data_IF_068583607538
#
_entry.id   IF_068583607538
#
_cell.length_a   1.000
_cell.length_b   1.000
_cell.length_c   1.000
_cell.angle_alpha   90.00
_cell.angle_beta   90.00
_cell.angle_gamma   90.00
#
_symmetry.space_group_name_H-M   'P 1'
#
loop_
_entity.id
_entity.type
_entity.pdbx_description
1 polymer ?
#
# COMPACT_ATOMS: atom_id res chain seq x y z
N UNK A 1 28.34 1.74 17.52
CA UNK A 1 27.80 3.17 16.82
C UNK A 1 26.32 3.57 16.75
N UNK A 2 25.96 2.22 16.28
CA UNK A 2 24.14 1.69 16.33
C UNK A 2 23.17 2.08 17.56
N UNK A 3 24.08 1.80 18.61
CA UNK A 3 23.23 2.04 19.86
C UNK A 3 23.28 3.66 20.37
N UNK A 4 24.63 4.26 19.95
CA UNK A 4 24.16 5.62 20.35
C UNK A 4 22.93 6.64 19.68
N UNK A 5 23.49 6.03 18.05
CA UNK A 5 22.25 6.90 17.46
C UNK A 5 20.87 6.29 17.63
N UNK A 6 20.75 5.14 17.99
CA UNK A 6 19.66 4.99 18.53
C UNK A 6 18.73 5.64 20.05
N UNK A 7 19.50 5.84 21.01
CA UNK A 7 19.26 6.68 21.97
C UNK A 7 19.50 7.70 21.93
N UNK A 8 19.83 8.49 20.15
CA UNK A 8 19.49 10.24 20.54
C UNK A 8 18.32 10.29 19.30
N UNK A 9 17.88 9.07 18.51
CA UNK A 9 16.64 9.19 17.83
C UNK A 9 15.72 8.79 19.08
N UNK A 10 15.79 7.93 20.41
CA UNK A 10 14.31 8.07 21.08
C UNK A 10 14.44 9.61 22.29
N UNK A 11 15.74 9.62 22.30
CA UNK A 11 15.63 11.85 22.64
C UNK A 11 15.17 12.08 22.11
N UNK A 12 15.07 12.12 20.58
CA UNK A 12 14.64 13.16 19.50
C UNK A 12 12.95 12.77 19.55
N UNK A 13 12.52 11.99 19.38
CA UNK A 13 11.01 11.72 19.64
C UNK A 13 10.69 11.98 20.97
N UNK A 14 11.39 11.78 21.98
CA UNK A 14 10.37 11.98 23.41
C UNK A 14 10.60 13.74 23.56
N UNK A 15 11.65 14.54 23.00
CA UNK A 15 11.69 15.67 23.43
C UNK A 15 10.37 16.31 22.37
N UNK A 16 10.27 15.77 20.95
CA UNK A 16 8.77 16.32 20.17
C UNK A 16 7.77 15.82 20.64
N UNK A 17 7.68 15.06 21.51
CA UNK A 17 6.43 14.73 22.25
C UNK A 17 5.95 13.29 21.46
N UNK A 18 5.51 11.82 21.97
CA UNK A 18 4.66 10.81 21.60
C UNK A 18 3.59 11.14 21.10
N UNK A 19 2.72 11.97 22.46
CA UNK A 19 1.70 11.99 22.06
C UNK A 19 1.18 12.81 21.21
N UNK A 20 1.72 14.03 20.92
CA UNK A 20 1.37 14.81 19.92
C UNK A 20 1.64 14.54 18.46
N UNK A 21 2.70 13.31 18.34
CA UNK A 21 3.40 12.49 16.98
C UNK A 21 2.41 11.61 16.62
N UNK A 22 2.05 11.23 18.04
CA UNK A 22 0.25 9.87 17.57
C UNK A 22 -0.98 10.83 17.08
N UNK A 23 -1.17 12.19 18.03
CA UNK A 23 -2.03 12.64 16.98
C UNK A 23 -2.09 12.80 15.98
N UNK A 24 -1.12 13.55 15.41
CA UNK A 24 -0.87 14.16 14.15
C UNK A 24 -0.92 12.81 12.99
N UNK A 25 -0.37 12.19 13.19
CA UNK A 25 -0.29 11.13 12.52
C UNK A 25 -1.29 10.19 12.63
N UNK A 26 -2.29 10.09 13.52
CA UNK A 26 -4.00 10.07 13.49
C UNK A 26 -5.01 10.87 12.69
N UNK A 27 -4.12 12.72 12.55
CA UNK A 27 -4.99 13.28 11.52
C UNK A 27 -4.27 13.03 9.80
N UNK A 28 -3.04 12.47 9.50
CA UNK A 28 -2.65 12.36 8.51
C UNK A 28 -3.60 10.93 7.88
N UNK A 29 -3.90 9.64 8.93
CA UNK A 29 -4.15 8.61 8.30
C UNK A 29 -5.93 9.07 8.25
N UNK A 30 -6.29 9.58 9.03
CA UNK A 30 -7.90 10.12 8.46
C UNK A 30 -8.36 10.62 7.52
N UNK A 31 -7.25 11.60 6.86
CA UNK A 31 -7.44 12.72 5.76
C UNK A 31 -7.11 11.68 4.74
N UNK A 32 -6.01 10.94 4.91
CA UNK A 32 -5.93 10.35 3.39
C UNK A 32 -7.25 8.88 3.27
N UNK A 33 -7.87 8.46 4.50
CA UNK A 33 -8.87 7.67 4.18
C UNK A 33 -9.97 8.18 3.85
N UNK A 34 -10.27 9.21 4.26
CA UNK A 34 -11.44 9.96 3.84
C UNK A 34 -11.36 10.32 1.91
N UNK A 35 -10.05 10.81 1.83
CA UNK A 35 -9.55 10.86 0.16
C UNK A 35 -9.86 10.05 -0.50
N UNK A 36 -9.24 8.78 0.25
CA UNK A 36 -9.19 7.19 -0.73
C UNK A 36 -10.50 6.81 -0.70
N UNK A 37 -11.59 7.09 0.23
CA UNK A 37 -12.85 6.32 0.18
C UNK A 37 -13.85 6.78 -1.21
N UNK A 38 -13.28 8.21 -1.77
CA UNK A 38 -13.87 9.18 -2.97
C UNK A 38 -13.39 8.38 -4.15
N UNK A 39 -12.26 7.60 -4.21
CA UNK A 39 -12.04 6.66 -5.57
C UNK A 39 -12.36 5.10 -5.42
N UNK A 40 -13.67 5.39 -6.33
CA UNK A 40 -14.18 4.14 -6.84
C UNK A 40 -13.96 2.56 -7.10
N UNK A 41 -12.49 2.82 -7.53
CA UNK A 41 -11.32 1.68 -7.68
C UNK A 41 -10.72 1.14 -6.40
N UNK A 42 -10.57 1.82 -5.90
CA UNK A 42 -9.75 1.25 -4.68
C UNK A 42 -10.63 0.53 -3.35
N UNK A 43 -9.96 -0.12 -2.94
CA UNK A 43 -10.52 -1.18 -1.70
C UNK A 43 -9.64 -1.31 -0.96
N UNK A 44 -10.01 -0.41 0.49
CA UNK A 44 -9.24 -0.11 1.97
C UNK A 44 -9.11 -1.71 2.52
N UNK A 45 -8.10 -2.15 2.87
CA UNK A 45 -7.79 -2.66 3.95
C UNK A 45 -7.47 -3.09 5.17
N UNK A 46 -8.05 -3.60 6.21
CA UNK A 46 -7.83 -3.24 7.39
C UNK A 46 -8.69 -1.65 7.91
N UNK A 47 -9.51 -1.63 7.02
CA UNK A 47 -10.10 0.01 7.64
C UNK A 47 -11.45 -0.19 9.07
N UNK A 48 -10.53 0.04 10.22
CA UNK A 48 -11.23 -0.22 11.07
C UNK A 48 -12.38 1.13 11.18
N UNK A 49 -13.32 1.40 12.50
CA UNK A 49 -14.35 1.85 12.86
C UNK A 49 -13.73 3.09 13.45
N UNK A 50 -14.06 4.83 12.93
CA UNK A 50 -13.77 5.71 13.24
C UNK A 50 -13.22 5.49 15.11
N UNK A 51 -12.05 5.96 15.46
CA UNK A 51 -11.80 6.19 16.31
C UNK A 51 -10.95 5.04 17.11
N UNK A 52 -10.97 3.87 16.26
CA UNK A 52 -9.49 2.74 16.80
C UNK A 52 -8.31 3.07 16.95
N UNK A 53 -7.43 2.54 17.23
CA UNK A 53 -6.43 2.91 17.81
C UNK A 53 -5.00 2.27 16.56
N UNK A 54 -4.47 2.66 16.01
CA UNK A 54 -4.17 2.28 14.38
C UNK A 54 -2.43 3.23 14.69
N UNK A 55 -2.47 2.41 14.00
CA UNK A 55 -0.74 2.89 13.27
C UNK A 55 -1.10 3.35 11.97
N UNK A 56 -0.31 4.99 11.62
CA UNK A 56 -0.43 5.18 10.59
C UNK A 56 0.29 4.98 9.58
N UNK A 57 -1.07 3.72 8.60
CA UNK A 57 -0.45 3.03 7.34
C UNK A 57 -2.05 2.53 6.83
N UNK A 58 -2.15 2.59 5.72
CA UNK A 58 -2.90 1.87 5.25
C UNK A 58 -2.69 0.84 3.83
N UNK A 59 -3.31 0.07 4.14
CA UNK A 59 -3.17 -1.41 2.72
C UNK A 59 -4.14 -0.89 1.86
N UNK A 60 -4.16 -1.21 0.67
CA UNK A 60 -5.02 -1.02 -0.76
C UNK A 60 -5.22 -2.07 -1.66
N UNK A 61 -5.50 -1.85 -2.67
CA UNK A 61 -5.73 -2.48 -4.11
C UNK A 61 -6.59 -1.11 -5.04
N UNK A 62 -5.73 -1.37 -5.94
CA UNK A 62 -6.72 -0.76 -7.38
C UNK A 62 -7.49 -1.55 -8.14
N UNK A 63 -9.30 -1.76 -8.21
CA UNK A 63 -9.82 -2.11 -9.40
C UNK A 63 -8.96 -2.30 -11.06
N UNK A 64 -8.49 -3.50 -11.70
CA UNK A 64 -7.74 -3.59 -12.67
C UNK A 64 -6.04 -3.09 -13.01
N UNK A 65 -5.73 -3.10 -11.95
CA UNK A 65 -3.96 -2.64 -11.96
C UNK A 65 -3.08 -3.10 -10.57
N UNK A 66 -2.65 -4.04 -10.72
CA UNK A 66 -1.78 -5.15 -9.92
C UNK A 66 -1.00 -4.22 -9.37
N UNK A 67 -0.34 -4.98 -7.91
CA UNK A 67 -0.30 -3.94 -6.74
C UNK A 67 1.32 -3.44 -7.31
N UNK A 68 2.29 -4.39 -7.86
CA UNK A 68 3.29 -3.78 -8.35
C UNK A 68 3.73 -2.93 -9.37
N UNK A 69 3.03 -3.01 -10.41
CA UNK A 69 2.64 -1.98 -11.40
C UNK A 69 2.00 -0.45 -10.63
N UNK A 70 0.84 -0.80 -9.56
CA UNK A 70 0.64 0.27 -9.34
C UNK A 70 1.72 1.24 -8.37
N UNK A 71 2.38 0.57 -7.42
CA UNK A 71 3.29 1.21 -7.57
C UNK A 71 4.53 1.53 -7.63
N UNK A 72 4.63 0.81 -9.12
CA UNK A 72 5.91 1.48 -10.08
C UNK A 72 5.37 2.43 -10.61
N UNK A 73 4.02 3.15 -10.82
CA UNK A 73 3.58 3.64 -11.75
C UNK A 73 3.70 5.31 -10.69
N UNK A 74 3.01 5.09 -9.33
CA UNK A 74 2.98 6.05 -8.38
C UNK A 74 4.66 6.59 -8.31
N UNK A 75 5.43 5.36 -8.09
CA UNK A 75 7.28 5.91 -8.21
C UNK A 75 7.85 6.91 -9.43
N UNK A 76 7.24 6.54 -10.72
CA UNK A 76 7.66 6.72 -12.24
C UNK A 76 7.16 8.14 -12.29
N UNK A 77 5.76 7.71 -11.98
CA UNK A 77 4.86 9.19 -12.77
C UNK A 77 5.11 10.04 -11.73
N UNK A 78 4.69 10.10 -10.38
CA UNK A 78 4.38 11.13 -9.55
C UNK A 78 5.72 11.13 -8.41
N UNK A 79 6.80 10.46 -8.58
CA UNK A 79 8.01 10.32 -7.23
C UNK A 79 7.45 9.80 -5.89
N UNK A 80 6.09 9.08 -5.93
CA UNK A 80 5.45 8.80 -4.78
C UNK A 80 5.99 7.62 -4.46
N UNK A 81 6.88 7.28 -3.35
CA UNK A 81 7.29 5.82 -2.82
C UNK A 81 6.12 5.27 -1.97
N UNK A 82 5.69 4.01 -2.34
CA UNK A 82 5.17 3.04 -1.45
C UNK A 82 5.63 1.44 -1.86
N UNK A 83 5.41 0.92 -0.42
CA UNK A 83 5.48 -0.73 -0.43
C UNK A 83 4.74 -1.33 -1.16
N UNK A 84 4.72 -2.90 -2.12
CA UNK A 84 3.86 -3.37 -2.40
C UNK A 84 4.09 -4.95 -1.82
N UNK A 85 3.29 -5.89 -1.70
CA UNK A 85 3.35 -7.38 -1.88
C UNK A 85 2.37 -7.84 -0.26
N UNK A 86 3.00 -8.85 0.12
CA UNK A 86 2.17 -9.29 1.41
C UNK A 86 2.91 -8.82 2.62
N UNK A 87 4.00 -7.91 2.49
CA UNK A 87 4.43 -6.99 3.85
C UNK A 87 4.89 -8.02 5.34
N UNK A 88 5.74 -9.19 4.88
CA UNK A 88 5.87 -10.77 5.16
C UNK A 88 5.12 -11.13 6.23
N UNK A 89 3.49 -10.88 5.79
CA UNK A 89 2.61 -11.47 6.90
C UNK A 89 1.77 -12.32 5.69
N UNK A 90 2.22 -13.09 4.81
CA UNK A 90 1.96 -13.61 4.03
C UNK A 90 0.42 -14.46 3.70
N UNK A 91 0.19 -15.16 4.87
CA UNK A 91 -1.08 -16.09 4.95
C UNK A 91 -2.11 -15.03 5.49
N UNK A 92 -1.82 -14.07 6.47
CA UNK A 92 -2.55 -13.24 6.62
C UNK A 92 -2.88 -12.49 5.82
N UNK A 93 -2.67 -11.43 5.13
CA UNK A 93 -2.82 -11.16 4.10
C UNK A 93 -3.21 -12.03 2.64
N UNK A 94 -3.08 -12.78 2.33
CA UNK A 94 -3.76 -13.68 1.61
C UNK A 94 -5.24 -14.12 2.18
N UNK A 95 -5.64 -14.11 3.00
CA UNK A 95 -6.57 -14.45 3.36
C UNK A 95 -7.37 -13.24 3.30
N UNK A 96 -7.19 -12.43 3.51
CA UNK A 96 -8.11 -10.93 4.09
C UNK A 96 -8.35 -10.50 2.20
N UNK A 97 -7.41 -11.24 1.57
CA UNK A 97 -7.61 -11.09 -0.11
C UNK A 97 -8.76 -12.28 -0.61
N UNK A 98 -9.19 -13.01 0.55
CA UNK A 98 -10.23 -13.92 -0.02
C UNK A 98 -9.61 -15.23 -0.54
N UNK A 99 -8.29 -15.29 -0.02
CA UNK A 99 -7.76 -16.60 -0.87
C UNK A 99 -8.53 -17.76 0.14
N UNK A 100 -8.40 -18.88 -0.62
CA UNK A 100 -8.77 -20.10 0.08
C UNK A 100 -7.38 -21.06 0.37
N UNK A 101 -7.36 -22.04 1.21
CA UNK A 101 -6.40 -22.68 1.76
C UNK A 101 -5.49 -23.52 0.50
N UNK A 102 -6.27 -23.54 -0.39
CA UNK A 102 -5.65 -24.48 -1.54
C UNK A 102 -4.80 -23.43 -2.63
N UNK A 103 -5.36 -21.95 -2.78
CA UNK A 103 -4.68 -21.06 -3.64
C UNK A 103 -3.58 -20.68 -2.03
N UNK A 104 -3.47 -20.75 -1.43
CA UNK A 104 -2.46 -20.31 -0.70
C UNK A 104 -1.22 -21.27 -0.84
N UNK A 105 -1.37 -22.55 -0.61
CA UNK A 105 -0.88 -23.60 -0.76
C UNK A 105 -0.37 -23.42 -2.00
N UNK A 106 -0.96 -23.31 -3.01
CA UNK A 106 -0.64 -23.28 -4.71
C UNK A 106 0.87 -21.99 -4.64
N UNK A 107 0.61 -20.90 -4.63
CA UNK A 107 1.72 -19.74 -4.03
C UNK A 107 2.89 -19.57 -3.35
N UNK A 108 2.79 -20.75 -2.10
CA UNK A 108 3.84 -21.37 -1.34
C UNK A 108 4.59 -22.37 -2.26
N UNK A 109 4.23 -23.47 -2.94
CA UNK A 109 4.65 -24.50 -3.75
C UNK A 109 4.88 -24.10 -4.90
N UNK A 110 4.63 -23.12 -5.65
CA UNK A 110 5.07 -22.34 -7.16
C UNK A 110 5.96 -21.62 -7.38
N UNK A 111 7.23 -21.51 -8.13
CA UNK A 111 8.03 -20.15 -8.01
C UNK A 111 7.37 -19.80 -9.52
N UNK A 112 7.60 -18.45 -9.88
CA UNK A 112 7.51 -17.72 -10.71
C UNK A 112 6.37 -17.90 -11.39
N UNK A 113 5.20 -17.35 -10.00
CA UNK A 113 4.02 -17.09 -10.11
C UNK A 113 3.14 -16.25 -9.75
N UNK A 114 2.58 -15.67 -10.07
CA UNK A 114 1.57 -14.07 -10.14
C UNK A 114 1.47 -13.74 -8.82
N UNK A 115 2.10 -13.54 -7.85
CA UNK A 115 1.13 -13.75 -6.32
C UNK A 115 0.62 -12.18 -5.75
N UNK A 116 -0.07 -12.78 -5.01
CA UNK A 116 -1.79 -11.72 -5.31
C UNK A 116 -1.17 -10.99 -3.83
N UNK A 117 -0.83 -9.14 -3.73
CA UNK A 117 -0.46 -8.71 -2.61
C UNK A 117 -1.55 -7.04 -2.62
N UNK A 118 -1.03 -6.34 -1.89
CA UNK A 118 -1.53 -5.13 -1.68
C UNK A 118 -0.65 -3.86 -1.76
N UNK A 119 -0.78 -2.94 -2.13
CA UNK A 119 0.23 -1.83 -2.29
C UNK A 119 -0.06 -0.65 -0.41
N UNK A 120 0.69 -0.78 -0.10
CA UNK A 120 0.29 -0.09 1.42
C UNK A 120 1.25 0.92 1.47
N UNK A 121 0.27 2.37 1.94
CA UNK A 121 1.26 3.72 2.07
C UNK A 121 1.23 3.70 3.88
N UNK A 122 2.87 4.45 4.21
CA UNK A 122 3.06 4.47 5.42
C UNK A 122 3.66 5.85 5.88
N UNK A 123 2.49 6.77 6.61
CA UNK A 123 2.91 8.13 6.74
C UNK A 123 4.22 8.26 8.10
N UNK A 124 5.15 9.05 8.41
CA UNK A 124 5.65 9.14 9.84
C UNK A 124 5.25 10.98 10.10
N UNK A 125 6.23 11.31 10.89
CA UNK A 125 6.46 12.73 11.45
C UNK A 125 7.04 13.60 10.08
N UNK A 126 7.30 13.07 9.39
CA UNK A 126 7.86 14.35 8.32
C UNK A 126 6.97 14.47 7.19
N UNK A 127 5.81 13.54 7.37
CA UNK A 127 4.82 13.38 6.44
C UNK A 127 3.95 14.88 6.33
N UNK A 128 3.45 15.48 5.56
CA UNK A 128 2.25 16.40 5.36
C UNK A 128 0.77 16.26 5.40
N UNK A 129 -0.10 16.73 4.92
CA UNK A 129 -1.43 17.06 4.10
C UNK A 129 -1.67 17.32 2.89
N UNK A 130 -0.57 17.84 2.22
CA UNK A 130 0.03 18.40 0.88
C UNK A 130 0.50 17.11 0.53
N UNK A 131 1.51 15.93 0.85
CA UNK A 131 1.79 14.78 0.50
C UNK A 131 0.62 13.93 0.25
N UNK A 132 -0.51 14.00 1.21
CA UNK A 132 -1.64 12.89 1.16
C UNK A 132 -2.58 13.59 -0.42
N UNK A 133 -2.63 14.61 -0.49
CA UNK A 133 -3.36 15.62 -1.63
C UNK A 133 -2.62 15.08 -3.23
N UNK A 134 -1.40 15.39 -3.20
CA UNK A 134 -0.43 15.31 -4.15
C UNK A 134 -0.88 12.83 -4.89
N UNK A 135 -1.06 12.77 -3.82
CA UNK A 135 -1.11 11.07 -3.34
C UNK A 135 -2.67 10.76 -3.97
N UNK A 136 -3.55 11.14 -3.48
CA UNK A 136 -4.92 11.16 -3.79
C UNK A 136 -5.23 11.46 -5.42
N UNK A 137 -4.66 12.92 -6.05
CA UNK A 137 -4.52 13.47 -6.82
C UNK A 137 -3.92 12.36 -8.20
N UNK A 138 -2.89 11.98 -7.53
CA UNK A 138 -2.28 10.76 -8.65
C UNK A 138 -3.04 9.23 -8.57
N UNK A 139 -3.75 8.73 -7.35
CA UNK A 139 -4.23 7.78 -7.55
C UNK A 139 -5.69 8.24 -8.24
N UNK A 140 -6.20 9.06 -8.44
CA UNK A 140 -7.36 9.24 -9.30
C UNK A 140 -7.27 9.38 -10.81
N UNK A 141 -6.17 10.02 -11.04
CA UNK A 141 -5.44 10.47 -12.41
C UNK A 141 -5.12 8.63 -12.74
N UNK A 142 -4.78 7.76 -12.19
CA UNK A 142 -4.35 6.38 -12.75
C UNK A 142 -5.78 5.86 -12.67
N UNK A 143 -6.71 5.88 -11.72
CA UNK A 143 -7.69 5.15 -11.85
C UNK A 143 -8.94 5.86 -13.14
N UNK A 144 -8.43 6.77 -13.68
CA UNK A 144 -9.05 7.16 -14.80
C UNK A 144 -8.60 7.24 -16.01
N UNK A 145 -7.38 6.63 -15.96
CA UNK A 145 -6.68 6.31 -17.29
C UNK A 145 -5.68 4.80 -16.96
N UNK A 146 -6.70 4.14 -16.33
CA UNK A 146 -5.80 2.44 -15.82
C UNK A 146 -5.35 1.84 -17.69
N UNK A 147 -6.34 2.48 -18.31
CA UNK A 147 -5.98 1.33 -19.69
C UNK A 147 -4.47 1.91 -20.43
N UNK A 148 -4.16 3.44 -20.26
CA UNK A 148 -3.71 3.81 -20.77
C UNK A 148 -2.19 3.66 -19.72
N UNK A 149 -2.28 3.51 -18.37
CA UNK A 149 -1.13 2.87 -17.46
C UNK A 149 -0.98 1.57 -18.31
N UNK A 150 -1.85 0.58 -18.11
CA UNK A 150 -1.71 -1.29 -18.07
C UNK A 150 -1.23 -1.34 -19.73
N UNK A 151 -1.41 -0.14 -20.69
CA UNK A 151 -0.27 -0.45 -21.75
C UNK A 151 1.24 0.54 -21.51
N UNK A 152 0.99 1.26 -21.09
CA UNK A 152 2.57 1.77 -20.86
C UNK A 152 3.67 0.78 -19.91
N UNK A 153 2.90 0.04 -19.32
CA UNK A 153 3.66 -0.41 -18.43
C UNK A 153 3.64 -2.31 -18.34
N UNK A 154 2.66 -2.31 -19.29
CA UNK A 154 2.51 -4.31 -20.06
C UNK A 154 4.12 -4.73 -20.07
N UNK A 155 5.62 -3.95 -20.70
CA UNK A 155 6.55 -4.68 -20.74
C UNK A 155 7.44 -4.78 -19.81
N UNK A 156 6.57 -4.31 -18.44
CA UNK A 156 7.88 -4.85 -17.29
C UNK A 156 7.46 -5.54 -16.36
N UNK A 157 6.18 -5.84 -16.50
CA UNK A 157 5.38 -7.28 -15.88
C UNK A 157 5.73 -8.36 -16.74
N UNK A 158 6.31 -8.77 -18.22
CA UNK A 158 6.05 -9.65 -18.83
C UNK A 158 7.64 -10.61 -18.72
N UNK A 159 8.44 -10.18 -17.95
CA UNK A 159 9.91 -10.69 -18.02
C UNK A 159 10.00 -12.23 -17.46
N UNK A 160 9.53 -12.14 -16.69
CA UNK A 160 9.99 -13.52 -15.46
C UNK A 160 8.50 -14.29 -15.26
N UNK A 161 7.08 -14.53 -15.39
CA UNK A 161 6.31 -15.11 -14.97
C UNK A 161 5.00 -16.12 -15.34
N UNK A 162 4.83 -17.16 -14.80
CA UNK A 162 3.31 -17.85 -15.51
C UNK A 162 1.91 -17.61 -14.73
N UNK A 163 1.06 -17.42 -15.48
CA UNK A 163 -0.10 -16.88 -14.97
C UNK A 163 -0.95 -18.04 -14.76
N UNK A 164 -1.58 -18.45 -13.67
CA UNK A 164 -2.71 -19.38 -13.05
C UNK A 164 -4.12 -19.06 -13.44
N UNK A 165 -4.94 -20.01 -14.41
CA UNK A 165 -5.96 -19.35 -14.45
C UNK A 165 -6.93 -20.02 -13.90
N UNK A 166 -7.22 -18.87 -12.36
CA UNK A 166 -8.30 -19.09 -11.58
C UNK A 166 -8.39 -17.91 -10.67
N UNK A 167 -7.53 -16.90 -10.83
CA UNK A 167 -7.63 -15.50 -10.22
C UNK A 167 -9.14 -14.45 -10.47
N UNK A 168 -10.11 -14.69 -9.49
CA UNK A 168 -11.21 -14.09 -9.18
C UNK A 168 -10.99 -12.40 -9.19
N UNK A 169 -9.69 -11.91 -9.43
CA UNK A 169 -9.70 -10.39 -9.30
C UNK A 169 -9.16 -9.83 -10.92
N UNK A 170 -9.95 -9.77 -11.84
CA UNK A 170 -9.71 -9.31 -12.85
C UNK A 170 -11.23 -7.70 -13.00
#
# INVERSE_FOLDING_TARGET
MGVLALVAAIKTLMKAGLEQISQYESGLIHYAIQGLKKISDITLYGYCKAHDPRVSLISLNMKGIYHEQLAEILSLEAGIAVRNGLFCAHPYVMRIMGCDDELITYYQTYENVQIPGLVRISFGLYNNFQEIDVLLAALQHISRHKQYYKEKYKQLAQNERCDFKGSLYC
#
